data_IF_961979784720
#
_entry.id   IF_961979784720
#
_cell.length_a   1.000
_cell.length_b   1.000
_cell.length_c   1.000
_cell.angle_alpha   90.00
_cell.angle_beta   90.00
_cell.angle_gamma   90.00
#
_symmetry.space_group_name_H-M   'P 1'
#
loop_
_entity.id
_entity.type
_entity.pdbx_description
1 polymer ?
#
# COMPACT_ATOMS: atom_id res chain seq x y z
N UNK A 1 -3.21 17.14 -1.36
CA UNK A 1 -3.89 16.35 -0.57
C UNK A 1 -3.62 16.49 0.87
N UNK A 2 -4.08 17.49 1.30
CA UNK A 2 -4.13 17.59 3.08
C UNK A 2 -4.59 16.60 3.96
N UNK A 3 -4.01 16.10 4.55
CA UNK A 3 -4.84 14.87 5.55
C UNK A 3 -5.23 15.71 6.88
N UNK A 4 -6.44 15.76 6.49
CA UNK A 4 -7.51 16.56 7.74
C UNK A 4 -7.45 15.17 8.85
N UNK A 5 -6.94 15.45 9.97
CA UNK A 5 -7.07 14.61 11.65
C UNK A 5 -8.06 15.77 12.49
N UNK A 6 -9.39 15.04 12.47
CA UNK A 6 -10.33 15.98 13.42
C UNK A 6 -9.69 16.60 14.86
N UNK A 7 -10.05 17.51 14.95
CA UNK A 7 -9.60 17.86 16.35
C UNK A 7 -11.30 17.47 17.03
N UNK A 8 -11.15 17.22 18.58
CA UNK A 8 -11.73 17.15 19.40
C UNK A 8 -11.28 16.99 21.04
N UNK A 9 -11.15 17.61 22.20
CA UNK A 9 -12.20 18.84 22.56
C UNK A 9 -12.24 18.59 24.00
N UNK A 10 -12.05 19.55 24.22
CA UNK A 10 -11.47 20.52 25.54
C UNK A 10 -11.33 20.06 26.89
N UNK A 11 -10.14 20.82 27.21
CA UNK A 11 -9.50 20.88 28.99
C UNK A 11 -9.90 22.29 29.58
N UNK A 12 -10.91 21.86 30.69
CA UNK A 12 -11.30 23.18 31.30
C UNK A 12 -9.92 23.58 32.54
N UNK A 13 -9.90 24.80 32.25
CA UNK A 13 -8.74 25.54 33.13
C UNK A 13 -9.04 25.49 34.38
N UNK A 14 -7.96 25.32 36.01
CA UNK A 14 -7.79 25.88 36.84
C UNK A 14 -6.41 26.13 36.25
N UNK A 15 -6.21 27.60 37.38
CA UNK A 15 -4.82 28.09 37.43
C UNK A 15 -4.02 27.19 38.95
N UNK A 16 -2.82 27.76 39.00
CA UNK A 16 -1.89 27.84 40.52
C UNK A 16 -0.73 26.86 39.68
N UNK A 17 0.74 27.75 39.98
CA UNK A 17 1.90 27.45 40.00
C UNK A 17 3.27 27.17 39.08
N UNK A 18 4.15 27.67 39.47
CA UNK A 18 5.17 28.19 38.99
C UNK A 18 6.00 26.89 38.51
N UNK A 19 6.70 26.49 37.45
CA UNK A 19 8.02 25.92 36.69
C UNK A 19 9.03 24.79 37.74
N UNK A 20 9.11 23.37 36.91
CA UNK A 20 10.05 23.20 36.27
C UNK A 20 10.75 23.19 34.68
N UNK A 21 11.56 23.07 34.43
CA UNK A 21 11.72 22.83 33.08
C UNK A 21 11.48 21.68 32.41
N UNK A 22 10.07 21.64 31.76
CA UNK A 22 10.10 20.50 30.21
C UNK A 22 11.02 19.79 29.84
N UNK A 23 11.23 19.05 30.95
CA UNK A 23 11.37 17.91 30.07
C UNK A 23 10.40 17.20 29.15
N UNK A 24 10.24 17.75 27.74
CA UNK A 24 10.12 17.36 26.55
C UNK A 24 10.21 15.75 26.63
N UNK A 25 9.44 14.93 27.17
CA UNK A 25 9.46 13.66 27.31
C UNK A 25 9.02 13.87 25.45
N UNK A 26 10.29 13.24 24.96
CA UNK A 26 10.01 12.81 23.57
C UNK A 26 8.59 11.52 23.97
N UNK A 27 7.91 11.45 23.33
CA UNK A 27 7.07 11.00 23.17
C UNK A 27 7.54 9.90 22.44
N UNK A 28 7.91 9.12 22.93
CA UNK A 28 8.73 7.75 21.71
C UNK A 28 7.83 7.12 20.76
N UNK A 29 8.71 7.23 19.76
CA UNK A 29 7.89 6.95 18.00
C UNK A 29 7.43 5.81 18.18
N UNK A 30 6.22 5.65 18.58
CA UNK A 30 5.55 4.37 18.92
C UNK A 30 5.03 3.79 17.43
N UNK A 31 6.13 2.53 16.55
CA UNK A 31 5.02 2.63 15.42
C UNK A 31 6.40 1.80 14.10
N UNK A 32 7.58 1.81 14.83
CA UNK A 32 9.08 1.15 14.06
C UNK A 32 8.90 -0.23 14.38
N UNK A 33 8.18 -0.98 13.70
CA UNK A 33 7.82 -2.15 13.55
C UNK A 33 7.66 -3.05 12.76
N UNK A 34 6.90 -4.58 13.05
CA UNK A 34 6.77 -4.87 11.80
C UNK A 34 5.18 -4.48 11.41
N UNK A 35 4.91 -4.50 10.11
CA UNK A 35 3.04 -4.56 9.41
C UNK A 35 2.82 -5.44 8.47
N UNK A 36 2.12 -5.99 8.48
CA UNK A 36 1.40 -6.38 7.36
C UNK A 36 -0.17 -6.17 6.61
N UNK A 37 -0.28 -5.60 5.45
CA UNK A 37 -1.44 -5.18 4.65
C UNK A 37 -1.36 -6.03 3.22
N UNK A 38 -2.54 -6.37 3.16
CA UNK A 38 -3.46 -6.51 1.82
C UNK A 38 -4.45 -6.13 1.34
N UNK A 39 -4.50 -5.98 -0.29
CA UNK A 39 -5.81 -5.54 -0.83
C UNK A 39 -7.08 -5.83 -0.39
N UNK A 40 -7.66 -5.29 -0.47
CA UNK A 40 -9.53 -5.41 0.41
C UNK A 40 -9.21 -4.41 1.88
N UNK A 41 -8.54 -4.48 2.43
CA UNK A 41 -8.15 -3.49 3.48
C UNK A 41 -8.02 -2.20 3.18
N UNK A 42 -8.01 -1.06 3.99
CA UNK A 42 -8.17 0.26 4.14
C UNK A 42 -6.60 0.14 3.74
N UNK A 43 -6.18 1.24 2.90
CA UNK A 43 -4.66 2.08 2.67
C UNK A 43 -4.15 1.67 1.39
N UNK A 44 -4.51 0.66 0.52
CA UNK A 44 -5.00 1.04 -0.74
C UNK A 44 -5.16 1.80 -1.64
N UNK A 45 -4.70 2.67 -2.94
CA UNK A 45 -5.28 3.41 -3.70
C UNK A 45 -5.14 3.14 -5.05
N UNK A 46 -5.98 3.38 -5.82
CA UNK A 46 -5.66 3.04 -7.28
C UNK A 46 -5.76 4.58 -7.78
N UNK A 47 -4.72 4.99 -8.04
CA UNK A 47 -4.44 6.48 -8.52
C UNK A 47 -4.28 6.58 -10.02
N UNK A 48 -4.43 5.96 -10.41
CA UNK A 48 -4.25 5.98 -12.35
C UNK A 48 -4.70 4.49 -12.73
N UNK A 49 -5.52 4.99 -14.18
CA UNK A 49 -5.82 4.15 -15.33
C UNK A 49 -7.14 4.51 -15.78
N UNK A 50 -7.70 3.77 -17.13
CA UNK A 50 -8.50 3.73 -17.60
C UNK A 50 -9.77 4.43 -17.16
N UNK A 51 -10.58 5.66 -17.40
CA UNK A 51 -11.62 5.50 -16.67
C UNK A 51 -11.45 6.10 -15.30
N UNK A 52 -10.15 6.47 -14.70
CA UNK A 52 -10.09 7.36 -13.02
C UNK A 52 -9.34 8.41 -13.81
N UNK A 53 -10.63 9.11 -13.05
CA UNK A 53 -10.00 10.98 -13.02
C UNK A 53 -9.17 11.56 -11.57
N UNK A 54 -9.57 10.35 -10.50
CA UNK A 54 -8.91 11.08 -9.54
C UNK A 54 -8.53 9.57 -8.38
N UNK A 55 -7.52 9.59 -7.80
CA UNK A 55 -7.13 8.80 -6.51
C UNK A 55 -8.21 8.03 -6.18
N UNK A 56 -8.36 7.27 -5.97
CA UNK A 56 -10.03 6.14 -4.97
C UNK A 56 -8.80 5.04 -4.75
N UNK A 57 -10.95 4.52 -3.55
CA UNK A 57 -10.24 2.99 -3.07
C UNK A 57 -10.42 2.33 -4.59
N UNK A 58 -9.65 0.95 -4.17
CA UNK A 58 -9.91 0.21 -5.19
C UNK A 58 -11.57 -0.86 -4.81
N UNK A 59 -11.69 -1.82 -5.67
CA UNK A 59 -13.04 -2.11 -4.82
C UNK A 59 -13.33 -3.89 -5.05
N UNK A 60 -13.17 -4.09 -4.17
CA UNK A 60 -13.28 -5.86 -3.37
C UNK A 60 -14.33 -6.53 -5.12
N UNK A 61 -13.84 -7.47 -5.37
CA UNK A 61 -14.44 -8.14 -6.74
C UNK A 61 -14.20 -9.44 -6.31
N UNK A 62 -14.80 -10.56 -6.68
CA UNK A 62 -14.76 -11.64 -6.37
C UNK A 62 -14.13 -12.44 -7.58
N UNK A 63 -13.29 -13.27 -7.51
CA UNK A 63 -12.45 -13.89 -8.75
C UNK A 63 -13.16 -14.28 -10.07
N UNK A 64 -12.52 -13.71 -10.69
CA UNK A 64 -13.09 -14.13 -12.36
C UNK A 64 -12.41 -15.36 -12.64
N UNK A 65 -13.23 -15.96 -14.05
CA UNK A 65 -12.87 -17.51 -14.11
C UNK A 65 -11.35 -17.54 -14.47
N UNK A 66 -10.66 -18.48 -13.78
CA UNK A 66 -9.64 -19.35 -14.28
C UNK A 66 -8.66 -18.15 -13.02
N UNK A 67 -9.03 -16.98 -12.48
CA UNK A 67 -8.19 -16.18 -11.21
C UNK A 67 -7.84 -17.60 -10.11
N UNK A 68 -6.80 -17.30 -9.86
CA UNK A 68 -6.42 -17.24 -8.26
C UNK A 68 -7.55 -17.70 -7.11
N UNK A 69 -7.31 -18.48 -6.32
CA UNK A 69 -7.89 -17.67 -4.89
C UNK A 69 -6.96 -17.33 -4.28
N UNK A 70 -7.76 -16.03 -3.45
CA UNK A 70 -7.02 -15.07 -2.77
C UNK A 70 -5.80 -15.17 -2.02
N UNK A 71 -4.73 -14.88 -2.01
CA UNK A 71 -3.07 -15.15 -0.90
C UNK A 71 -3.82 -14.64 0.32
N UNK A 72 -4.24 -15.47 1.41
CA UNK A 72 -4.71 -16.10 2.58
C UNK A 72 -5.99 -14.96 3.26
N UNK A 73 -5.70 -14.04 3.55
CA UNK A 73 -6.97 -12.63 4.27
C UNK A 73 -6.68 -11.75 3.08
N UNK A 74 -5.99 -11.89 1.74
CA UNK A 74 -6.08 -10.55 1.10
C UNK A 74 -7.74 -10.99 0.12
N UNK A 75 -7.69 -9.86 -0.51
CA UNK A 75 -8.90 -9.74 -1.87
C UNK A 75 -8.60 -9.64 -2.84
N UNK A 76 -9.10 -10.11 -4.44
CA UNK A 76 -8.99 -9.51 -5.44
C UNK A 76 -9.92 -8.28 -5.65
N UNK A 77 -8.87 -6.93 -5.60
CA UNK A 77 -9.58 -5.38 -6.23
C UNK A 77 -9.53 -5.41 -7.63
N UNK A 78 -10.35 -4.10 -8.18
CA UNK A 78 -10.03 -3.62 -9.72
C UNK A 78 -10.61 -2.56 -9.75
N UNK A 79 -10.61 -1.83 -10.70
CA UNK A 79 -11.46 -0.55 -10.78
C UNK A 79 -13.12 -0.15 -10.22
N UNK A 80 -12.83 -1.15 -10.46
CA UNK A 80 -14.77 -1.13 -10.26
C UNK A 80 -15.50 -2.41 -10.16
N UNK A 81 -16.86 -2.50 -9.63
CA UNK A 81 -17.28 -3.87 -9.68
C UNK A 81 -17.08 -5.12 -10.67
N UNK A 82 -17.62 -4.19 -12.07
CA UNK A 82 -17.33 -5.22 -13.29
C UNK A 82 -15.81 -5.13 -13.54
N UNK A 83 -14.38 -5.46 -12.11
CA UNK A 83 -13.64 -5.60 -12.97
C UNK A 83 -12.76 -5.45 -13.98
N UNK A 84 -13.21 -3.72 -14.52
CA UNK A 84 -12.52 -3.14 -15.44
C UNK A 84 -12.01 -3.98 -16.69
N UNK A 85 -12.49 -3.45 -18.21
CA UNK A 85 -12.53 -3.91 -19.01
C UNK A 85 -11.66 -3.35 -20.09
N UNK A 86 -11.11 -2.26 -20.17
CA UNK A 86 -10.51 -1.06 -20.68
C UNK A 86 -9.13 -1.47 -21.00
N UNK A 87 -8.46 -2.04 -22.09
CA UNK A 87 -6.77 -2.09 -22.18
C UNK A 87 -6.23 -0.71 -21.63
N UNK A 88 -4.84 -0.72 -21.06
CA UNK A 88 -4.20 -0.11 -20.33
C UNK A 88 -3.67 -0.28 -18.86
N UNK A 89 -2.39 0.85 -18.37
CA UNK A 89 -2.46 0.51 -17.06
C UNK A 89 -2.77 0.98 -15.56
N UNK A 90 -3.67 0.18 -15.32
CA UNK A 90 -3.83 0.55 -13.82
C UNK A 90 -2.79 0.48 -12.75
N UNK A 91 -2.76 1.59 -11.88
CA UNK A 91 -1.51 2.21 -11.35
C UNK A 91 -2.18 1.86 -9.68
N UNK A 92 -1.86 1.26 -8.71
CA UNK A 92 -2.17 1.10 -7.54
C UNK A 92 -0.51 1.25 -6.28
N UNK A 93 -1.14 1.64 -5.32
CA UNK A 93 -0.11 2.21 -4.45
C UNK A 93 -0.68 2.05 -2.93
N UNK A 94 0.43 2.23 -2.17
CA UNK A 94 0.22 1.90 -0.92
C UNK A 94 1.46 2.58 -0.47
N UNK A 95 0.79 3.37 0.88
CA UNK A 95 2.33 4.74 0.63
C UNK A 95 1.77 3.89 2.51
N UNK A 96 3.80 3.70 2.88
CA UNK A 96 4.15 3.36 4.87
C UNK A 96 5.15 4.26 4.72
N UNK A 97 5.67 3.99 6.23
CA UNK A 97 6.99 4.73 6.71
C UNK A 97 7.74 3.76 7.45
N UNK A 98 9.54 4.00 7.05
CA UNK A 98 10.47 3.65 7.67
C UNK A 98 10.74 4.47 8.52
N UNK A 99 11.40 4.30 9.48
CA UNK A 99 12.06 4.61 10.49
C UNK A 99 13.23 4.63 11.39
N UNK A 100 14.13 3.28 10.56
CA UNK A 100 15.41 3.00 10.73
C UNK A 100 15.92 2.64 9.48
N UNK A 101 17.43 2.03 9.52
CA UNK A 101 17.90 1.31 8.10
C UNK A 101 17.47 0.43 8.22
N UNK A 102 17.83 -0.44 7.01
CA UNK A 102 18.03 -2.18 7.31
C UNK A 102 16.34 -2.39 7.13
N UNK A 103 15.32 -1.87 6.68
CA UNK A 103 14.01 -2.25 6.00
C UNK A 103 14.26 -3.35 5.11
N UNK A 104 13.43 -4.24 5.36
CA UNK A 104 13.21 -5.02 4.32
C UNK A 104 11.61 -5.32 3.99
N UNK A 105 10.72 -5.53 2.75
CA UNK A 105 9.66 -5.68 2.09
C UNK A 105 9.43 -7.14 1.49
N UNK A 106 8.26 -7.88 2.08
CA UNK A 106 8.27 -8.81 1.36
C UNK A 106 6.56 -8.68 0.37
N UNK A 107 6.81 -8.81 -0.60
CA UNK A 107 5.44 -9.17 -1.45
C UNK A 107 5.16 -10.16 -2.31
N UNK A 108 4.16 -10.52 -1.84
CA UNK A 108 3.48 -11.49 -2.64
C UNK A 108 1.89 -11.47 -3.47
N UNK A 109 2.00 -11.48 -5.05
CA UNK A 109 1.07 -10.99 -5.31
C UNK A 109 0.51 -11.77 -6.76
N UNK A 110 -0.89 -11.58 -6.99
CA UNK A 110 -1.36 -11.81 -8.52
C UNK A 110 -1.85 -10.83 -9.44
N UNK A 111 -1.77 -11.17 -10.75
CA UNK A 111 -2.48 -9.82 -11.38
C UNK A 111 -3.00 -10.17 -13.02
N UNK A 112 -3.66 -9.58 -13.33
CA UNK A 112 -4.66 -9.72 -14.14
C UNK A 112 -4.20 -8.75 -15.45
N UNK A 113 -3.25 -8.52 -16.67
CA UNK A 113 -2.44 -9.37 -17.20
C UNK A 113 -1.32 -10.07 -16.32
N UNK A 114 -0.58 -8.60 -16.33
CA UNK A 114 1.15 -8.46 -15.64
C UNK A 114 1.23 -6.89 -15.21
N UNK A 115 2.39 -7.02 -13.99
CA UNK A 115 2.33 -6.35 -13.24
C UNK A 115 3.87 -5.83 -13.55
N UNK A 116 4.18 -4.75 -12.80
CA UNK A 116 5.44 -4.21 -12.08
C UNK A 116 5.03 -3.43 -10.99
N UNK A 117 5.96 -3.85 -9.90
CA UNK A 117 6.03 -3.47 -8.66
C UNK A 117 7.50 -2.33 -8.65
N UNK A 118 7.53 -0.97 -7.89
CA UNK A 118 8.19 0.02 -7.64
C UNK A 118 8.09 -0.01 -6.60
N UNK A 119 9.59 0.53 -5.59
CA UNK A 119 9.52 1.21 -4.83
C UNK A 119 10.64 2.66 -4.68
N UNK A 120 9.51 3.94 -4.46
CA UNK A 120 9.95 5.07 -4.42
C UNK A 120 10.72 5.25 -5.85
N UNK A 121 9.90 4.59 -6.82
CA UNK A 121 10.62 4.80 -8.71
C UNK A 121 10.90 3.72 -8.88
N UNK A 122 11.81 2.99 -8.13
CA UNK A 122 12.52 1.87 -8.21
C UNK A 122 12.03 0.34 -8.51
N UNK A 123 12.01 -0.02 -9.91
CA UNK A 123 11.41 -1.58 -9.95
C UNK A 123 12.04 -2.52 -9.11
N UNK A 124 11.18 -3.17 -7.94
CA UNK A 124 11.78 -4.46 -7.21
C UNK A 124 11.43 -5.70 -7.89
N UNK A 125 10.07 -5.72 -8.63
CA UNK A 125 9.76 -6.83 -9.23
C UNK A 125 8.63 -6.25 -10.53
N UNK A 126 8.92 -7.68 -11.24
CA UNK A 126 7.93 -7.55 -12.37
C UNK A 126 7.88 -9.28 -12.75
N UNK A 127 6.43 -8.93 -13.34
CA UNK A 127 6.02 -10.33 -14.02
C UNK A 127 6.44 -10.51 -15.17
N UNK A 128 6.17 -12.30 -15.55
CA UNK A 128 6.71 -12.40 -17.69
C UNK A 128 4.85 -13.01 -18.16
N UNK A 129 4.93 -12.55 -19.10
CA UNK A 129 3.84 -13.19 -19.66
C UNK A 129 2.53 -12.58 -19.22
N UNK A 130 1.08 -13.20 -19.64
CA UNK A 130 0.10 -12.33 -19.63
C UNK A 130 -1.09 -13.29 -18.70
N UNK A 131 -0.29 -14.55 -17.74
CA UNK A 131 -1.53 -15.16 -16.78
C UNK A 131 -0.79 -15.26 -15.47
N UNK A 132 -0.78 -14.10 -14.79
CA UNK A 132 0.03 -13.97 -13.86
C UNK A 132 -1.30 -13.43 -12.22
N UNK A 133 -2.45 -14.49 -13.22
CA UNK A 133 -3.71 -14.32 -11.67
C UNK A 133 -3.69 -15.35 -11.87
N UNK A 134 -2.96 -16.54 -12.28
CA UNK A 134 -2.49 -18.02 -11.83
C UNK A 134 -1.79 -18.44 -11.27
N UNK A 135 -1.87 -20.03 -11.12
CA UNK A 135 -0.75 -20.45 -10.04
C UNK A 135 -0.11 -20.37 -9.14
N UNK A 136 1.51 -19.81 -9.10
CA UNK A 136 1.78 -19.42 -7.68
C UNK A 136 2.10 -17.90 -7.59
N UNK A 137 1.68 -17.31 -6.57
CA UNK A 137 2.06 -16.07 -6.24
C UNK A 137 3.43 -15.12 -6.62
N UNK A 138 3.65 -13.70 -7.32
CA UNK A 138 4.53 -12.94 -8.07
C UNK A 138 5.54 -12.35 -6.77
N UNK A 139 6.51 -12.04 -6.82
CA UNK A 139 6.76 -11.17 -6.03
C UNK A 139 7.94 -12.36 -5.17
N UNK A 140 8.42 -11.41 -3.99
CA UNK A 140 9.73 -11.84 -3.42
C UNK A 140 10.01 -11.23 -2.07
N UNK A 141 11.20 -10.90 -1.35
CA UNK A 141 11.66 -10.17 -0.48
C UNK A 141 12.84 -8.96 -1.28
N UNK A 142 12.83 -7.94 -0.63
CA UNK A 142 13.70 -6.23 -0.90
C UNK A 142 14.32 -5.86 -0.11
N UNK A 143 15.30 -5.92 -0.05
CA UNK A 143 15.93 -4.95 1.41
C UNK A 143 16.69 -4.04 0.60
N UNK A 144 17.16 -3.49 -0.64
CA UNK A 144 17.83 -2.63 -1.38
C UNK A 144 17.76 -1.39 -0.94
N UNK A 145 18.72 -0.21 -1.69
CA UNK A 145 18.27 1.14 -1.51
C UNK A 145 17.00 1.95 -1.98
N UNK A 146 16.02 1.18 -2.68
CA UNK A 146 15.62 2.23 -2.68
C UNK A 146 14.48 2.36 -1.72
N UNK A 147 14.46 1.61 -0.32
CA UNK A 147 13.51 2.16 0.60
C UNK A 147 14.92 3.94 1.12
N UNK A 148 13.72 4.99 1.20
CA UNK A 148 14.30 6.26 1.80
C UNK A 148 14.03 6.47 3.52
N UNK A 149 14.98 7.20 4.42
CA UNK A 149 14.30 7.66 5.49
C UNK A 149 12.79 8.19 5.70
N UNK A 150 11.56 7.76 6.21
CA UNK A 150 10.91 9.04 6.16
C UNK A 150 9.32 7.77 5.32
N UNK A 151 8.91 8.52 4.33
CA UNK A 151 7.77 8.16 3.75
C UNK A 151 8.19 7.65 2.37
N UNK A 152 7.71 6.46 2.72
CA UNK A 152 7.87 5.34 1.13
C UNK A 152 5.98 4.90 0.39
N UNK A 153 6.73 4.76 -1.06
CA UNK A 153 5.59 4.30 -1.74
C UNK A 153 5.47 3.43 -2.26
N UNK A 154 5.33 2.07 -1.99
CA UNK A 154 5.34 0.96 -3.15
C UNK A 154 3.91 1.04 -4.06
N UNK A 155 4.12 0.89 -5.26
CA UNK A 155 3.76 1.19 -6.32
C UNK A 155 3.62 0.13 -7.29
N UNK A 156 2.53 -0.78 -7.71
CA UNK A 156 2.22 -1.70 -8.16
C UNK A 156 1.14 -1.06 -9.50
N UNK A 157 1.50 -1.16 -10.51
CA UNK A 157 1.30 -1.13 -12.39
C UNK A 157 0.74 -2.32 -12.81
N UNK A 158 -0.33 -2.74 -12.71
CA UNK A 158 -0.80 -4.02 -13.41
C UNK A 158 -1.45 -3.80 -15.19
N UNK A 159 -0.68 -4.12 -16.20
CA UNK A 159 -1.06 -3.97 -17.39
C UNK A 159 -1.93 -5.12 -17.72
N UNK A 160 -3.20 -4.35 -18.10
CA UNK A 160 -4.60 -4.87 -18.91
C UNK A 160 -3.67 -4.84 -20.20
N UNK A 161 -4.19 -6.16 -20.99
CA UNK A 161 -3.82 -5.97 -22.28
C UNK A 161 -5.33 -6.55 -22.91
N UNK A 162 -6.46 -7.03 -22.35
CA UNK A 162 -7.20 -7.30 -22.47
C UNK A 162 -8.76 -8.14 -21.56
N UNK A 163 -9.62 -7.80 -22.12
CA UNK A 163 -10.76 -8.32 -20.55
C UNK A 163 -10.86 -7.87 -19.52
N UNK A 164 -11.02 -8.52 -18.59
CA UNK A 164 -10.74 -8.14 -17.19
C UNK A 164 -9.51 -7.80 -16.34
N UNK A 165 -9.77 -6.94 -15.44
CA UNK A 165 -8.25 -6.55 -14.59
C UNK A 165 -8.50 -6.90 -13.31
N UNK A 166 -7.57 -6.89 -12.72
CA UNK A 166 -7.48 -7.36 -10.83
C UNK A 166 -5.81 -7.34 -10.60
N UNK A 167 -6.16 -6.81 -9.18
CA UNK A 167 -4.74 -7.16 -8.11
C UNK A 167 -5.54 -8.15 -6.87
N UNK A 168 -4.64 -8.81 -6.65
CA UNK A 168 -4.64 -9.37 -5.16
C UNK A 168 -3.28 -8.95 -4.87
N UNK A 169 -2.80 -8.91 -3.84
CA UNK A 169 -1.56 -8.79 -3.28
C UNK A 169 -1.32 -8.42 -1.72
N UNK A 170 -0.54 -9.13 -1.46
CA UNK A 170 -0.18 -9.10 0.27
C UNK A 170 1.44 -8.32 0.64
N UNK A 171 1.31 -7.46 1.34
CA UNK A 171 2.82 -6.89 1.63
C UNK A 171 2.97 -6.62 2.92
N UNK A 172 4.17 -7.28 3.55
CA UNK A 172 4.75 -6.98 4.86
C UNK A 172 5.99 -6.37 4.53
N UNK A 173 6.11 -5.30 5.96
CA UNK A 173 7.25 -4.64 5.88
C UNK A 173 8.05 -4.86 7.48
N UNK A 174 9.14 -4.70 7.19
CA UNK A 174 9.89 -4.48 8.86
C UNK A 174 10.82 -3.48 8.59
N UNK A 175 10.46 -2.60 9.49
CA UNK A 175 11.70 -1.63 9.90
C UNK A 175 10.47 -0.07 9.95
N UNK A 176 8.93 -0.45 9.56
CA UNK A 176 8.47 0.39 8.99
C UNK A 176 7.33 0.30 10.38
N UNK A 177 6.18 1.53 10.14
CA UNK A 177 4.89 2.15 10.62
C UNK A 177 3.94 2.20 9.67
N UNK A 178 3.07 1.97 9.57
CA UNK A 178 1.46 1.82 8.72
C UNK A 178 1.41 3.52 8.15
N UNK A 179 1.06 4.04 7.23
CA UNK A 179 1.07 5.46 7.35
C UNK A 179 1.93 6.40 6.94
N UNK A 180 1.50 7.72 6.86
CA UNK A 180 2.69 8.48 7.31
C UNK A 180 3.25 9.07 8.22
N UNK A 181 4.38 9.43 7.79
CA UNK A 181 5.51 10.33 8.98
C UNK A 181 4.77 10.70 10.13
N UNK A 182 4.64 10.44 11.20
CA UNK A 182 4.26 11.73 12.56
C UNK A 182 6.11 12.49 12.57
N UNK A 183 5.45 13.85 11.64
CA UNK A 183 6.55 14.99 12.19
C UNK A 183 6.84 15.27 13.90
#
# INVERSE_FOLDING_TARGET
MVCLIAVASLATLSQGEARPHALIEAEAQAGCGNFETTTGKPGWMLVSGPGVTAPKAPVNVSPYGGWAAPIGASSWVSVDASRGIATGDYTYEYVFCTCQTGNSLRLAFYADNGAKAYLNGTQIFATTGSYNFTGAPKGGTYSGTAFVPGTNTLRIVVHNDSSVTGLDAVLGVTGAGEGCCRR
#
